data_IF_176976562667
#
_entry.id   IF_176976562667
#
_cell.length_a   1.000
_cell.length_b   1.000
_cell.length_c   1.000
_cell.angle_alpha   90.00
_cell.angle_beta   90.00
_cell.angle_gamma   90.00
#
_symmetry.space_group_name_H-M   'P 1'
#
loop_
_entity.id
_entity.type
_entity.pdbx_description
1 polymer ?
#
# COMPACT_ATOMS: atom_id res chain seq x y z
N UNK A 1 -33.55 61.37 -26.12
CA UNK A 1 -31.91 60.42 -26.13
C UNK A 1 -31.91 59.09 -25.22
N UNK A 2 -31.89 58.06 -26.43
CA UNK A 2 -31.97 56.43 -26.17
C UNK A 2 -31.22 55.11 -26.84
N UNK A 3 -29.92 55.28 -26.84
CA UNK A 3 -28.48 54.28 -27.37
C UNK A 3 -27.61 54.34 -26.26
N UNK A 4 -27.98 53.16 -25.34
CA UNK A 4 -26.49 53.02 -24.47
C UNK A 4 -26.62 51.28 -23.94
N UNK A 5 -27.74 50.68 -23.92
CA UNK A 5 -28.09 49.64 -23.10
C UNK A 5 -27.61 48.39 -23.84
N UNK A 6 -27.20 48.37 -24.94
CA UNK A 6 -27.05 46.81 -25.73
C UNK A 6 -25.69 46.80 -25.68
N UNK A 7 -24.49 47.99 -25.43
CA UNK A 7 -23.35 47.48 -25.13
C UNK A 7 -22.79 46.69 -23.86
N UNK A 8 -23.12 47.14 -22.59
CA UNK A 8 -23.02 46.46 -21.57
C UNK A 8 -22.88 45.05 -21.35
N UNK A 9 -24.33 44.73 -22.25
CA UNK A 9 -24.66 43.16 -21.72
C UNK A 9 -23.66 42.00 -22.40
N UNK A 10 -23.03 42.84 -23.55
CA UNK A 10 -22.10 41.82 -24.23
C UNK A 10 -20.57 41.99 -23.75
N UNK A 11 -19.97 43.23 -22.94
CA UNK A 11 -19.18 42.70 -22.10
C UNK A 11 -19.04 41.59 -21.02
N UNK A 12 -20.37 41.28 -20.39
CA UNK A 12 -20.68 40.55 -19.24
C UNK A 12 -20.53 39.17 -19.82
N UNK A 13 -21.28 38.46 -21.26
CA UNK A 13 -21.02 37.09 -21.33
C UNK A 13 -19.65 37.46 -21.77
N UNK A 14 -19.16 37.69 -22.48
CA UNK A 14 -17.45 38.02 -22.89
C UNK A 14 -16.31 37.80 -21.40
N UNK A 15 -16.56 38.13 -20.30
CA UNK A 15 -16.25 37.53 -19.47
C UNK A 15 -16.44 36.49 -18.60
N UNK A 16 -17.36 36.03 -18.62
CA UNK A 16 -18.28 34.43 -18.15
C UNK A 16 -17.56 33.24 -18.97
N UNK A 17 -17.28 33.82 -19.95
CA UNK A 17 -16.62 32.24 -20.55
C UNK A 17 -15.08 32.65 -20.65
N UNK A 18 -14.44 33.36 -20.41
CA UNK A 18 -12.79 33.45 -20.05
C UNK A 18 -12.29 32.69 -18.97
N UNK A 19 -13.28 32.66 -17.58
CA UNK A 19 -13.35 32.02 -16.16
C UNK A 19 -13.44 30.63 -16.22
N UNK A 20 -14.48 29.90 -17.06
CA UNK A 20 -14.50 28.77 -17.54
C UNK A 20 -13.77 27.89 -18.46
N UNK A 21 -12.87 28.45 -19.30
CA UNK A 21 -11.53 28.19 -20.15
C UNK A 21 -10.48 27.81 -19.12
N UNK A 22 -10.64 28.72 -18.23
CA UNK A 22 -9.02 28.69 -17.34
C UNK A 22 -8.99 27.59 -16.22
N UNK A 23 -10.15 27.23 -16.01
CA UNK A 23 -10.40 26.02 -14.77
C UNK A 23 -10.18 24.79 -15.79
N UNK A 24 -9.86 24.16 -17.03
CA UNK A 24 -9.84 23.45 -17.88
C UNK A 24 -8.54 23.29 -18.24
N UNK A 25 -7.72 24.13 -18.03
CA UNK A 25 -6.34 23.88 -18.35
C UNK A 25 -4.96 23.35 -16.98
N UNK A 26 -5.92 23.37 -15.70
CA UNK A 26 -4.95 23.02 -14.94
C UNK A 26 -4.85 21.50 -14.84
N UNK A 27 -6.01 20.72 -15.60
CA UNK A 27 -6.59 19.11 -15.47
C UNK A 27 -5.34 18.35 -16.50
N UNK A 28 -4.82 19.36 -17.38
CA UNK A 28 -4.27 18.45 -18.29
C UNK A 28 -2.75 19.12 -18.47
N UNK A 29 -2.02 20.04 -17.58
CA UNK A 29 -0.53 19.95 -17.34
C UNK A 29 0.12 19.52 -15.79
N UNK A 30 -0.82 18.53 -15.57
CA UNK A 30 -0.38 17.68 -14.27
C UNK A 30 0.18 16.08 -14.66
N UNK A 31 1.22 15.88 -14.23
CA UNK A 31 2.08 14.98 -14.62
C UNK A 31 0.89 13.45 -15.43
N UNK A 32 0.47 12.90 -16.59
CA UNK A 32 -0.48 11.61 -16.46
C UNK A 32 0.27 10.69 -15.55
N UNK A 33 -0.53 10.03 -15.01
CA UNK A 33 -0.11 9.22 -14.17
C UNK A 33 -0.23 7.91 -15.33
N UNK A 34 0.88 7.84 -15.98
CA UNK A 34 1.09 6.41 -16.92
C UNK A 34 1.95 5.58 -16.49
N UNK A 35 1.14 4.57 -17.01
CA UNK A 35 1.70 3.14 -16.49
C UNK A 35 2.79 2.73 -17.36
N UNK A 36 3.80 2.93 -16.65
CA UNK A 36 5.19 2.19 -17.82
C UNK A 36 4.82 0.87 -17.92
N UNK A 37 4.43 0.11 -19.31
CA UNK A 37 4.35 -0.90 -19.34
C UNK A 37 5.59 -2.00 -19.36
N UNK A 38 7.02 -1.08 -18.91
CA UNK A 38 8.14 -1.79 -18.33
C UNK A 38 8.07 -2.34 -17.05
N UNK A 39 7.31 -1.74 -16.65
CA UNK A 39 7.45 -2.01 -14.90
C UNK A 39 6.53 -3.73 -14.98
N UNK A 40 5.90 -4.07 -15.55
CA UNK A 40 5.22 -5.40 -15.38
C UNK A 40 6.40 -6.11 -16.52
N UNK A 41 7.15 -5.70 -17.23
CA UNK A 41 8.52 -6.63 -17.73
C UNK A 41 9.96 -6.97 -16.90
N UNK A 42 9.86 -5.82 -15.82
CA UNK A 42 11.50 -5.79 -15.04
C UNK A 42 10.66 -7.18 -14.09
N UNK A 43 12.30 -8.16 -14.15
CA UNK A 43 12.22 -9.23 -13.14
C UNK A 43 11.63 -8.45 -11.39
N UNK A 44 11.53 -9.48 -10.57
CA UNK A 44 11.43 -8.80 -9.67
C UNK A 44 13.05 -9.50 -9.05
N UNK A 45 13.34 -8.37 -7.83
CA UNK A 45 14.95 -7.92 -7.46
C UNK A 45 14.72 -8.60 -6.11
N UNK A 46 15.91 -8.95 -5.10
CA UNK A 46 16.19 -9.14 -3.93
C UNK A 46 16.05 -7.91 -3.58
N UNK A 47 15.47 -7.79 -2.13
CA UNK A 47 15.44 -6.66 -1.65
C UNK A 47 16.61 -6.42 -0.27
N UNK A 48 17.06 -5.56 -0.12
CA UNK A 48 18.42 -5.37 0.91
C UNK A 48 17.64 -5.52 2.43
N UNK A 49 18.45 -6.44 2.98
CA UNK A 49 17.82 -6.42 4.44
C UNK A 49 17.58 -5.33 4.78
N UNK A 50 16.26 -4.81 5.90
CA UNK A 50 16.59 -3.71 6.89
C UNK A 50 17.03 -3.61 8.40
N UNK A 51 18.19 -3.15 8.23
CA UNK A 51 18.82 -2.67 9.73
C UNK A 51 18.52 -1.57 10.19
N UNK A 52 17.63 -1.92 11.74
CA UNK A 52 17.09 -0.36 12.46
C UNK A 52 18.30 0.34 13.02
N UNK A 53 17.89 1.39 12.16
CA UNK A 53 19.21 2.79 12.88
C UNK A 53 18.18 3.40 14.13
N UNK A 54 19.05 4.53 14.80
CA UNK A 54 18.45 5.75 15.62
C UNK A 54 17.92 6.60 14.72
N UNK A 55 16.57 6.99 14.83
CA UNK A 55 15.63 8.04 14.58
C UNK A 55 14.74 8.49 15.68
N UNK A 56 14.71 9.97 14.84
CA UNK A 56 13.51 10.71 15.62
C UNK A 56 12.33 10.91 15.20
N UNK A 57 12.28 9.95 14.75
CA UNK A 57 10.29 9.58 14.49
C UNK A 57 10.31 9.40 16.11
N UNK A 58 8.98 10.02 16.16
CA UNK A 58 7.92 10.17 17.66
C UNK A 58 6.47 9.76 17.04
N UNK A 59 5.78 8.95 18.07
CA UNK A 59 4.51 8.44 17.98
C UNK A 59 3.41 9.84 18.13
N UNK A 60 2.21 9.51 17.14
CA UNK A 60 1.51 10.40 16.90
C UNK A 60 0.24 10.19 17.92
N UNK A 61 -0.31 10.99 18.41
CA UNK A 61 -1.84 10.32 19.54
C UNK A 61 -2.88 11.86 18.50
N UNK A 62 -3.60 11.30 17.35
CA UNK A 62 -4.50 12.30 17.43
C UNK A 62 -5.55 11.71 18.17
N UNK A 63 -7.03 12.04 17.87
CA UNK A 63 -7.96 12.30 18.64
C UNK A 63 -8.45 10.99 18.18
N UNK A 64 -8.99 9.71 18.73
CA UNK A 64 -9.28 9.46 20.55
C UNK A 64 -7.61 8.91 21.18
N UNK A 65 -6.59 8.35 20.58
CA UNK A 65 -5.23 7.92 20.69
C UNK A 65 -4.87 8.91 21.82
N UNK A 66 -5.22 10.33 22.11
CA UNK A 66 -4.23 11.09 22.73
C UNK A 66 -5.13 10.59 24.31
N UNK A 67 -6.67 9.54 25.01
CA UNK A 67 -7.05 9.31 25.69
C UNK A 67 -6.08 7.66 25.97
N UNK A 68 -5.84 7.22 25.10
CA UNK A 68 -4.69 5.81 24.98
C UNK A 68 -3.55 6.03 25.29
N UNK A 69 -2.55 7.37 25.30
CA UNK A 69 -1.93 7.86 25.41
C UNK A 69 -0.77 6.94 26.39
N UNK A 70 -1.45 7.18 27.86
CA UNK A 70 -0.62 6.15 29.22
C UNK A 70 -0.82 4.45 29.13
N UNK A 71 -1.19 4.46 27.93
CA UNK A 71 -1.31 2.86 27.95
C UNK A 71 -0.40 2.06 26.73
N UNK A 72 0.12 3.16 26.29
CA UNK A 72 1.85 3.15 25.26
C UNK A 72 2.70 3.18 25.70
N UNK A 73 3.57 1.98 25.59
CA UNK A 73 4.45 1.34 26.12
C UNK A 73 5.75 1.73 25.25
N UNK A 74 7.30 1.78 25.60
CA UNK A 74 8.77 2.03 24.85
C UNK A 74 9.20 0.94 24.17
N UNK A 75 8.20 0.02 24.18
CA UNK A 75 8.45 -1.40 22.99
C UNK A 75 7.36 -1.39 21.88
N UNK A 76 6.47 -0.62 22.10
CA UNK A 76 4.99 -0.57 21.28
C UNK A 76 5.79 0.53 20.77
N UNK A 77 6.51 1.65 20.95
CA UNK A 77 6.86 2.86 20.55
C UNK A 77 8.24 2.45 19.34
N UNK A 78 9.11 2.20 20.06
CA UNK A 78 10.53 1.06 19.64
C UNK A 78 10.24 -0.17 18.47
N UNK A 79 9.15 -0.44 18.72
CA UNK A 79 8.64 -1.39 17.13
C UNK A 79 7.96 -0.88 16.12
N UNK A 80 6.98 0.46 16.82
CA UNK A 80 6.71 1.35 15.26
C UNK A 80 7.40 2.12 14.76
N UNK A 81 8.69 2.56 15.43
CA UNK A 81 9.70 3.06 14.68
C UNK A 81 10.26 2.47 13.84
N UNK A 82 10.70 1.22 14.14
CA UNK A 82 11.18 0.41 13.27
C UNK A 82 10.47 -0.42 12.38
N UNK A 83 9.05 -0.34 11.90
CA UNK A 83 8.34 -0.65 11.41
C UNK A 83 8.20 0.29 10.07
N UNK A 84 8.20 1.43 10.64
CA UNK A 84 8.17 2.28 9.94
C UNK A 84 9.41 2.94 8.82
N UNK A 85 11.17 2.69 9.53
CA UNK A 85 11.97 2.31 9.05
C UNK A 85 11.80 1.31 7.64
N UNK A 86 11.43 0.10 7.97
CA UNK A 86 11.25 -1.03 6.82
C UNK A 86 10.00 -0.16 5.94
N UNK A 87 8.67 0.27 6.25
CA UNK A 87 7.57 0.53 5.65
C UNK A 87 8.34 1.90 4.45
N UNK A 88 8.92 3.37 5.20
CA UNK A 88 9.75 3.30 3.83
C UNK A 88 10.59 3.30 3.05
N UNK A 89 11.52 2.46 3.27
CA UNK A 89 12.80 1.48 2.51
C UNK A 89 12.08 0.80 1.48
N UNK A 90 10.79 -0.15 2.06
CA UNK A 90 10.60 -1.78 1.21
C UNK A 90 8.88 -1.53 0.90
N UNK A 91 7.91 -1.02 1.49
CA UNK A 91 6.88 -1.49 1.40
C UNK A 91 6.69 -0.98 -0.01
N UNK A 92 6.70 -0.21 -0.46
CA UNK A 92 6.40 0.16 -1.94
C UNK A 92 6.87 -0.81 -3.21
N UNK A 93 7.98 -1.04 -3.10
CA UNK A 93 8.63 -2.13 -3.96
C UNK A 93 8.21 -3.46 -4.07
N UNK A 94 7.90 -4.28 -2.60
CA UNK A 94 7.65 -5.37 -2.30
C UNK A 94 6.38 -5.49 -2.86
N UNK A 95 5.98 -4.65 -2.69
CA UNK A 95 3.83 -4.26 -3.63
C UNK A 95 3.87 -4.52 -4.67
N UNK A 96 4.40 -3.51 -5.37
CA UNK A 96 5.00 -3.79 -6.82
C UNK A 96 5.51 -5.02 -7.43
N UNK A 97 6.29 -6.07 -6.48
CA UNK A 97 6.40 -6.89 -7.06
C UNK A 97 5.72 -7.86 -6.56
N UNK A 98 5.06 -7.96 -5.81
CA UNK A 98 4.12 -8.99 -5.56
C UNK A 98 3.17 -8.82 -6.37
N UNK A 99 2.68 -7.67 -7.09
CA UNK A 99 1.17 -7.38 -7.96
C UNK A 99 1.68 -7.76 -9.66
N UNK A 100 3.09 -7.37 -9.78
CA UNK A 100 3.55 -7.80 -10.75
C UNK A 100 3.47 -9.79 -10.93
N UNK A 101 3.96 -10.13 -10.21
CA UNK A 101 3.57 -11.53 -10.20
C UNK A 101 2.44 -12.14 -10.28
N UNK A 102 1.40 -11.59 -9.42
CA UNK A 102 -0.05 -11.98 -9.33
C UNK A 102 -0.71 -11.69 -10.83
N UNK A 103 0.23 -10.36 -11.49
CA UNK A 103 0.01 -10.31 -13.14
C UNK A 103 0.36 -11.32 -13.73
N UNK A 104 1.81 -11.69 -14.00
CA UNK A 104 2.27 -12.56 -14.90
C UNK A 104 1.73 -14.14 -14.91
N UNK A 105 1.77 -14.73 -13.89
CA UNK A 105 0.71 -15.52 -13.84
C UNK A 105 -0.83 -15.55 -14.15
N UNK A 106 -1.11 -14.91 -14.34
CA UNK A 106 -2.67 -14.37 -15.21
C UNK A 106 -2.79 -14.58 -16.79
N UNK A 107 -1.18 -13.88 -16.89
CA UNK A 107 -1.95 -13.47 -18.67
C UNK A 107 -2.03 -14.21 -19.93
N UNK A 108 -2.51 -13.89 -21.11
CA UNK A 108 -2.81 -14.83 -21.85
C UNK A 108 -1.67 -15.83 -22.83
N UNK A 109 -0.77 -16.10 -22.38
CA UNK A 109 0.09 -17.12 -22.70
C UNK A 109 0.73 -17.66 -21.19
N UNK A 110 0.79 -17.46 -20.09
CA UNK A 110 0.63 -17.97 -18.91
C UNK A 110 -0.07 -19.06 -18.47
N UNK A 111 0.07 -19.92 -17.27
CA UNK A 111 -0.60 -20.23 -16.33
C UNK A 111 -1.41 -20.13 -16.28
N UNK A 112 -2.45 -18.87 -16.18
CA UNK A 112 -3.97 -18.70 -16.53
C UNK A 112 -4.90 -18.92 -17.48
N UNK A 113 -4.17 -19.23 -18.61
CA UNK A 113 -5.34 -19.12 -19.88
C UNK A 113 -6.03 -20.40 -20.06
N UNK A 114 -5.81 -21.68 -19.38
CA UNK A 114 -6.37 -22.59 -20.06
C UNK A 114 -7.99 -22.43 -19.07
N UNK A 115 -9.00 -22.21 -20.31
CA UNK A 115 -10.52 -22.05 -20.08
C UNK A 115 -10.73 -21.79 -18.39
N UNK A 116 -10.52 -21.01 -17.76
CA UNK A 116 -11.31 -20.78 -16.34
C UNK A 116 -9.16 -20.55 -15.30
N UNK A 117 -9.57 -19.65 -14.28
CA UNK A 117 -8.29 -19.36 -13.39
C UNK A 117 -7.65 -20.20 -12.63
N UNK A 118 -7.57 -21.79 -13.54
CA UNK A 118 -7.38 -22.97 -12.41
C UNK A 118 -5.95 -23.65 -12.78
N UNK A 119 -5.59 -23.25 -13.08
CA UNK A 119 -3.44 -23.14 -13.80
C UNK A 119 -2.29 -21.84 -13.59
N UNK A 120 -2.95 -20.71 -12.77
CA UNK A 120 -2.55 -19.64 -12.45
C UNK A 120 -1.17 -20.10 -11.16
N UNK A 121 -1.53 -21.22 -10.20
CA UNK A 121 -1.01 -22.22 -9.73
C UNK A 121 0.66 -23.19 -10.27
N UNK A 122 0.55 -23.48 -11.63
CA UNK A 122 1.33 -24.35 -12.55
C UNK A 122 2.85 -22.73 -12.49
N UNK A 123 3.69 -23.00 -11.10
CA UNK A 123 5.19 -22.00 -11.82
C UNK A 123 5.96 -22.43 -12.90
N UNK A 124 5.41 -23.92 -13.52
CA UNK A 124 6.44 -24.50 -14.49
C UNK A 124 6.54 -24.06 -15.78
N UNK A 125 5.62 -22.91 -15.69
CA UNK A 125 5.23 -22.08 -16.97
C UNK A 125 6.51 -20.37 -17.23
N UNK A 126 7.60 -20.88 -17.95
CA UNK A 126 8.20 -19.52 -18.29
C UNK A 126 9.57 -19.58 -16.86
N UNK A 127 9.66 -18.47 -16.08
CA UNK A 127 10.13 -17.92 -15.35
C UNK A 127 9.47 -17.51 -13.96
N UNK A 128 8.16 -18.19 -13.87
CA UNK A 128 7.12 -17.71 -13.22
C UNK A 128 7.79 -18.35 -11.48
N UNK A 129 8.73 -19.91 -11.76
CA UNK A 129 8.98 -20.15 -10.19
C UNK A 129 10.35 -19.42 -9.80
N UNK A 130 11.40 -18.73 -10.73
CA UNK A 130 12.44 -17.92 -10.11
C UNK A 130 11.62 -16.58 -9.33
N UNK A 131 10.39 -15.95 -10.52
CA UNK A 131 9.55 -15.08 -9.76
C UNK A 131 9.23 -15.21 -8.55
N UNK A 132 8.61 -16.22 -8.42
CA UNK A 132 7.98 -16.69 -6.82
C UNK A 132 9.31 -17.15 -5.77
N UNK A 133 9.90 -17.69 -6.33
CA UNK A 133 11.31 -17.76 -5.39
C UNK A 133 11.75 -16.03 -4.65
N UNK A 134 11.67 -15.08 -5.56
CA UNK A 134 12.33 -14.05 -5.35
C UNK A 134 11.30 -13.05 -4.49
N UNK A 135 10.20 -13.56 -4.70
CA UNK A 135 9.23 -12.72 -4.34
C UNK A 135 8.97 -13.13 -2.95
N UNK A 136 8.90 -14.30 -2.36
CA UNK A 136 8.43 -14.94 -1.41
C UNK A 136 10.09 -14.97 -0.61
N UNK A 137 11.19 -15.16 -0.83
CA UNK A 137 12.15 -14.57 0.13
C UNK A 137 11.90 -13.25 0.48
N UNK A 138 11.55 -11.72 -0.78
CA UNK A 138 11.51 -11.01 0.05
C UNK A 138 10.59 -10.59 0.78
N UNK A 139 9.37 -11.15 1.03
CA UNK A 139 8.24 -11.50 1.45
C UNK A 139 8.58 -11.93 2.93
N UNK A 140 9.14 -13.16 2.99
CA UNK A 140 9.95 -13.78 4.38
C UNK A 140 10.91 -13.18 4.65
N UNK A 141 11.59 -12.17 4.22
CA UNK A 141 12.44 -11.08 4.98
C UNK A 141 11.84 -10.20 5.88
N UNK A 142 10.36 -9.79 4.92
CA UNK A 142 9.89 -8.75 5.42
C UNK A 142 8.91 -8.87 6.60
N UNK A 143 8.41 -10.16 6.28
CA UNK A 143 7.72 -10.74 7.76
C UNK A 143 8.50 -10.92 9.28
N UNK A 144 9.67 -11.42 8.95
CA UNK A 144 10.65 -11.70 9.80
C UNK A 144 11.48 -10.82 10.42
N UNK A 145 11.12 -9.58 9.84
CA UNK A 145 11.82 -8.25 10.37
C UNK A 145 10.24 -7.66 10.97
N UNK A 146 9.15 -7.68 10.29
CA UNK A 146 7.77 -7.47 10.96
C UNK A 146 7.35 -7.86 12.03
N UNK A 147 7.52 -9.51 12.27
CA UNK A 147 6.79 -10.44 13.21
C UNK A 147 7.38 -10.24 14.83
N UNK A 148 8.58 -9.64 15.14
CA UNK A 148 9.03 -9.36 16.35
C UNK A 148 8.23 -7.84 16.64
N UNK A 149 8.23 -7.41 15.73
CA UNK A 149 7.44 -5.66 16.34
C UNK A 149 6.19 -5.88 16.15
N UNK A 150 5.37 -6.43 15.40
CA UNK A 150 4.20 -6.38 15.18
C UNK A 150 3.23 -7.51 16.85
N UNK A 151 4.33 -8.83 17.00
CA UNK A 151 3.96 -9.17 18.44
C UNK A 151 4.33 -8.44 19.44
N UNK A 152 5.04 -7.39 19.52
CA UNK A 152 5.28 -6.39 20.80
C UNK A 152 4.31 -5.58 20.76
N UNK A 153 3.57 -5.08 19.99
CA UNK A 153 2.72 -4.06 20.49
C UNK A 153 1.51 -4.47 21.18
N UNK A 154 1.06 -3.97 21.94
CA UNK A 154 0.16 -3.74 23.03
C UNK A 154 -1.47 -3.58 22.90
N UNK A 155 -2.02 -5.09 23.01
CA UNK A 155 -3.07 -5.23 22.92
C UNK A 155 -4.14 -4.88 23.96
N UNK A 156 -4.81 -3.99 23.99
CA UNK A 156 -5.65 -3.78 25.24
C UNK A 156 -7.37 -3.59 25.06
N UNK A 157 -8.02 -4.09 25.97
CA UNK A 157 -9.93 -4.42 25.66
C UNK A 157 -10.02 -2.95 26.11
N UNK A 158 -11.55 -2.80 25.70
CA UNK A 158 -11.81 -1.49 25.79
C UNK A 158 -13.09 -2.17 27.09
N UNK A 159 -13.78 -0.98 27.72
CA UNK A 159 -14.86 -1.39 28.45
C UNK A 159 -16.07 -2.68 28.15
N UNK A 160 -16.49 -2.63 26.60
CA UNK A 160 -17.00 -3.25 25.88
C UNK A 160 -16.56 -5.03 25.48
N UNK A 161 -15.17 -5.01 25.94
CA UNK A 161 -14.56 -6.12 25.39
C UNK A 161 -13.72 -5.98 24.18
N UNK A 162 -13.91 -5.27 23.95
CA UNK A 162 -13.37 -5.40 22.01
C UNK A 162 -11.97 -5.02 22.10
N UNK A 163 -10.89 -5.63 21.54
CA UNK A 163 -9.34 -5.44 21.56
C UNK A 163 -9.25 -4.15 20.55
N UNK A 164 -8.30 -3.41 20.94
CA UNK A 164 -7.69 -2.12 20.40
C UNK A 164 -6.03 -1.83 20.68
N UNK A 165 -5.55 -1.45 19.48
CA UNK A 165 -4.17 -1.11 19.93
C UNK A 165 -4.39 0.59 20.47
N UNK A 166 -3.30 0.64 21.40
CA UNK A 166 -3.29 1.92 22.42
C UNK A 166 -2.66 3.01 21.52
N UNK A 167 -1.30 2.52 20.35
CA UNK A 167 -0.56 3.44 19.81
C UNK A 167 -1.37 3.72 18.70
N UNK A 168 -1.66 5.04 17.91
CA UNK A 168 -1.78 5.08 16.56
C UNK A 168 -1.14 4.34 15.34
N UNK A 169 -2.07 3.76 14.63
CA UNK A 169 -1.43 3.10 13.50
C UNK A 169 -0.46 2.02 13.84
N UNK A 170 -0.32 1.07 15.31
CA UNK A 170 -0.45 -0.30 15.41
C UNK A 170 -1.22 -1.19 14.72
N UNK A 171 -2.35 -1.44 15.17
CA UNK A 171 -3.30 -1.90 14.30
C UNK A 171 -3.26 -2.33 12.49
N UNK A 172 -2.59 -1.15 11.94
CA UNK A 172 -2.51 -1.04 10.73
C UNK A 172 -1.12 -2.21 10.28
N UNK A 173 -0.63 -1.97 11.52
CA UNK A 173 1.29 -2.57 11.06
C UNK A 173 1.07 -4.01 11.16
N UNK A 174 0.14 -4.22 12.17
CA UNK A 174 -0.14 -5.93 13.15
C UNK A 174 -0.97 -6.60 11.62
N UNK A 175 -1.87 -5.78 11.15
CA UNK A 175 -3.03 -6.45 10.25
C UNK A 175 -2.25 -6.49 8.89
N UNK A 176 -1.11 -5.44 8.64
CA UNK A 176 -0.46 -5.78 7.45
C UNK A 176 0.69 -6.68 7.39
N UNK A 177 1.17 -7.25 8.33
CA UNK A 177 2.26 -8.31 8.69
C UNK A 177 1.47 -9.64 8.74
N UNK A 178 0.31 -9.78 8.95
CA UNK A 178 -0.48 -11.06 9.30
C UNK A 178 -0.98 -11.33 7.86
N UNK A 179 -1.24 -10.26 6.63
CA UNK A 179 -1.70 -10.58 5.99
C UNK A 179 -0.66 -10.83 4.81
N UNK A 180 0.36 -10.12 4.82
CA UNK A 180 1.67 -10.09 3.71
C UNK A 180 1.83 -11.63 4.42
N UNK A 181 2.02 -12.64 5.52
CA UNK A 181 2.49 -13.94 5.68
C UNK A 181 1.54 -14.54 4.95
N UNK A 182 -0.08 -14.17 4.88
CA UNK A 182 -1.08 -15.13 4.76
C UNK A 182 -0.39 -15.03 3.04
N UNK A 183 0.13 -13.90 2.06
CA UNK A 183 0.02 -13.73 0.87
C UNK A 183 1.60 -15.00 0.52
N UNK A 184 2.15 -15.01 1.51
CA UNK A 184 3.59 -15.94 1.42
C UNK A 184 3.27 -17.27 1.15
N UNK A 185 2.29 -17.48 2.52
CA UNK A 185 1.80 -18.37 2.50
C UNK A 185 1.36 -19.18 1.44
N UNK A 186 0.72 -18.88 0.72
CA UNK A 186 0.05 -18.73 -0.67
C UNK A 186 0.33 -18.93 -1.65
N UNK A 187 1.51 -18.17 -2.08
CA UNK A 187 2.49 -17.98 -3.09
C UNK A 187 3.50 -19.68 -2.92
N UNK A 188 3.68 -19.79 -1.50
CA UNK A 188 4.66 -20.51 -1.47
C UNK A 188 3.69 -22.17 -1.65
N UNK A 189 2.74 -22.40 -1.49
CA UNK A 189 1.68 -23.63 -1.23
C UNK A 189 0.67 -23.43 -3.04
N UNK A 190 1.61 -22.66 -4.10
CA UNK A 190 1.47 -23.12 -5.36
C UNK A 190 -0.82 -22.78 -5.33
N UNK A 191 -1.33 -21.38 -4.64
CA UNK A 191 -2.43 -21.11 -4.67
C UNK A 191 -2.48 -20.24 -6.14
N UNK A 192 -4.01 -20.46 -6.12
CA UNK A 192 -4.35 -19.74 -7.19
C UNK A 192 -4.19 -17.87 -6.83
N UNK A 193 -4.59 -17.12 -8.08
CA UNK A 193 -4.19 -15.70 -7.52
C UNK A 193 -5.49 -15.23 -6.49
N UNK A 194 -6.62 -15.78 -7.01
CA UNK A 194 -7.93 -15.86 -6.82
C UNK A 194 -8.12 -16.35 -5.09
N UNK A 195 -7.18 -16.75 -4.62
CA UNK A 195 -6.92 -17.50 -3.27
C UNK A 195 -5.74 -16.08 -2.45
N UNK A 196 -4.71 -15.95 -3.14
CA UNK A 196 -4.02 -14.83 -2.56
C UNK A 196 -4.30 -13.54 -2.82
N UNK A 197 -5.38 -12.96 -3.65
CA UNK A 197 -5.45 -11.78 -4.31
C UNK A 197 -6.38 -10.94 -3.22
N UNK A 198 -7.11 -11.63 -1.99
CA UNK A 198 -7.91 -11.25 -0.96
C UNK A 198 -7.02 -10.87 0.47
N UNK A 199 -5.58 -11.16 0.41
CA UNK A 199 -4.98 -10.78 1.61
C UNK A 199 -3.74 -9.72 0.78
N UNK A 200 -3.66 -9.68 -1.01
CA UNK A 200 -3.21 -8.80 -1.15
C UNK A 200 -3.87 -7.70 -1.33
N UNK A 201 -4.77 -7.30 -1.67
CA UNK A 201 -5.83 -6.43 -1.35
C UNK A 201 -5.88 -5.80 0.56
N UNK A 202 -5.53 -6.72 1.22
CA UNK A 202 -6.10 -6.59 2.61
C UNK A 202 -4.51 -5.62 3.22
N UNK A 203 -3.23 -6.32 2.60
CA UNK A 203 -2.10 -5.63 2.03
C UNK A 203 -1.96 -4.50 1.89
N UNK A 204 -2.62 -3.96 0.97
CA UNK A 204 -2.93 -2.78 0.37
C UNK A 204 -3.38 -1.49 1.24
N UNK A 205 -4.61 -2.14 1.64
CA UNK A 205 -5.49 -1.41 2.58
C UNK A 205 -4.83 -0.86 3.52
N UNK A 206 -4.49 -1.71 4.32
CA UNK A 206 -3.41 -1.26 5.33
C UNK A 206 -2.31 -0.39 5.49
N UNK A 207 -1.49 -0.80 4.84
CA UNK A 207 -0.42 -0.08 3.71
C UNK A 207 -0.94 1.49 3.22
N UNK A 208 -2.02 1.28 2.63
CA UNK A 208 -2.60 2.83 2.22
C UNK A 208 -2.97 3.62 3.57
N UNK A 209 -3.60 2.61 4.69
CA UNK A 209 -3.87 3.88 5.65
C UNK A 209 -2.32 4.32 6.58
N UNK A 210 -1.62 3.57 6.63
CA UNK A 210 -0.34 4.19 7.21
C UNK A 210 0.29 5.24 6.29
N UNK A 211 0.36 4.67 5.10
CA UNK A 211 0.81 5.91 4.17
C UNK A 211 0.00 7.52 4.11
N UNK A 212 -1.15 7.57 4.15
CA UNK A 212 -2.00 8.28 4.39
C UNK A 212 -2.42 8.81 5.99
N UNK A 213 -2.05 8.24 6.76
CA UNK A 213 -1.61 9.04 8.18
C UNK A 213 -0.82 9.76 8.35
N UNK A 214 0.70 9.53 7.52
CA UNK A 214 1.92 10.33 7.77
C UNK A 214 2.56 9.71 8.77
N UNK A 215 1.97 8.66 9.67
CA UNK A 215 2.64 8.31 10.81
C UNK A 215 4.76 7.91 10.60
N UNK A 216 4.81 7.36 9.81
CA UNK A 216 6.20 7.35 9.15
C UNK A 216 6.84 8.11 8.84
N UNK A 217 6.65 9.66 8.95
CA UNK A 217 7.56 10.60 8.35
C UNK A 217 8.43 11.17 9.24
#
# INVERSE_FOLDING_TARGET
MMVTRKSLVRWIVALACATTALSGAVVVTGPFAQADPSDYARPPEPLPMVIPTPSNWEPKFPFPYDETRGSVTDADINAEREMCQWFNSQYDELMRQIDRFQFNRITPNGPGVISGAGSDWDYSIGDLQQQADIVTANIDQSVEFLAPRAQALTQSTNHAGDVYFPLYQAKEFYLLWQHLSNVNAGIKSHQPDWFTGPSVKRVLRWGTRIKRSHVCR
#
